data_IF_360067575512
#
_entry.id   IF_360067575512
#
_cell.length_a   1.000
_cell.length_b   1.000
_cell.length_c   1.000
_cell.angle_alpha   90.00
_cell.angle_beta   90.00
_cell.angle_gamma   90.00
#
_symmetry.space_group_name_H-M   'P 1'
#
loop_
_entity.id
_entity.type
_entity.pdbx_description
1 polymer ?
#
# COMPACT_ATOMS: atom_id res chain seq x y z
N UNK A 1 7.37 -3.45 38.96
CA UNK A 1 8.22 -3.07 37.38
C UNK A 1 8.35 -4.14 36.55
N UNK A 2 9.39 -4.67 36.73
CA UNK A 2 10.22 -6.25 35.93
C UNK A 2 8.72 -7.30 35.33
N UNK A 3 7.90 -7.26 36.44
CA UNK A 3 6.66 -8.33 35.79
C UNK A 3 5.93 -7.59 34.64
N UNK A 4 5.97 -6.13 34.47
CA UNK A 4 4.64 -5.84 33.45
C UNK A 4 6.23 -5.69 32.20
N UNK A 5 7.50 -5.60 32.52
CA UNK A 5 7.82 -5.63 31.62
C UNK A 5 8.24 -7.22 30.77
N UNK A 6 8.21 -8.39 31.16
CA UNK A 6 8.10 -9.50 30.91
C UNK A 6 6.76 -10.22 30.00
N UNK A 7 5.88 -9.12 30.71
CA UNK A 7 4.40 -9.47 29.69
C UNK A 7 4.03 -8.69 28.47
N UNK A 8 4.76 -7.69 28.42
CA UNK A 8 4.89 -7.08 27.23
C UNK A 8 6.11 -7.46 26.28
N UNK A 9 7.13 -8.22 26.60
CA UNK A 9 7.87 -8.48 26.05
C UNK A 9 7.61 -9.72 25.53
N UNK A 10 6.87 -10.76 26.31
CA UNK A 10 6.70 -12.21 25.91
C UNK A 10 5.20 -11.93 24.84
N UNK A 11 4.60 -10.73 24.73
CA UNK A 11 3.48 -10.41 23.98
C UNK A 11 4.18 -9.54 22.74
N UNK A 12 4.96 -9.16 22.33
CA UNK A 12 5.60 -8.88 21.31
C UNK A 12 6.10 -9.95 21.09
N UNK A 13 6.97 -10.58 21.33
CA UNK A 13 7.42 -11.61 20.84
C UNK A 13 6.57 -13.22 20.04
N UNK A 14 5.10 -12.94 20.60
CA UNK A 14 4.16 -13.89 20.64
C UNK A 14 3.98 -13.51 19.29
N UNK A 15 4.10 -11.89 19.37
CA UNK A 15 3.03 -11.10 17.85
C UNK A 15 4.04 -11.32 16.59
N UNK A 16 5.12 -11.38 16.85
CA UNK A 16 6.41 -12.22 16.11
C UNK A 16 6.26 -13.46 15.24
N UNK A 17 5.64 -14.00 16.63
CA UNK A 17 5.96 -15.57 15.99
C UNK A 17 4.74 -16.14 15.41
N UNK A 18 3.59 -15.45 14.97
CA UNK A 18 2.49 -15.55 13.91
C UNK A 18 3.20 -15.51 12.74
N UNK A 19 3.65 -17.00 12.42
CA UNK A 19 3.86 -16.98 10.59
C UNK A 19 2.26 -17.09 10.13
N UNK A 20 1.87 -16.07 9.88
CA UNK A 20 0.79 -15.68 8.72
C UNK A 20 1.26 -15.81 6.96
N UNK A 21 0.72 -17.02 6.79
CA UNK A 21 0.98 -17.44 5.30
C UNK A 21 0.44 -16.32 4.64
N UNK A 22 0.97 -15.03 4.51
CA UNK A 22 0.74 -13.60 3.96
C UNK A 22 1.00 -14.48 2.25
N UNK A 23 -0.24 -14.91 1.84
CA UNK A 23 -0.59 -14.76 0.30
C UNK A 23 -0.80 -13.91 0.07
N UNK A 24 0.40 -13.11 -0.69
CA UNK A 24 0.03 -11.30 -1.10
C UNK A 24 -0.30 -11.89 -2.99
N UNK A 25 -1.59 -11.66 -3.12
CA UNK A 25 -2.21 -11.70 -4.22
C UNK A 25 -1.85 -10.33 -4.65
N UNK A 26 -1.08 -9.66 -5.78
CA UNK A 26 -0.67 -8.32 -5.77
C UNK A 26 -1.41 -7.60 -6.80
N UNK A 27 -1.53 -8.42 -7.94
CA UNK A 27 -2.79 -8.11 -8.65
C UNK A 27 -3.65 -8.99 -9.53
N UNK A 28 -4.34 -8.79 -10.04
CA UNK A 28 -5.73 -9.46 -10.76
C UNK A 28 -5.16 -9.37 -12.16
N UNK A 29 -4.44 -8.50 -13.04
CA UNK A 29 -3.99 -8.24 -14.30
C UNK A 29 -3.03 -9.56 -14.77
N UNK A 30 -3.41 -10.07 -15.86
CA UNK A 30 -2.38 -11.12 -16.65
C UNK A 30 -0.95 -10.04 -17.38
N UNK A 31 -1.16 -8.97 -17.32
CA UNK A 31 -0.50 -7.87 -18.02
C UNK A 31 0.76 -7.69 -16.90
N UNK A 32 0.39 -8.02 -15.59
CA UNK A 32 1.46 -7.67 -15.01
C UNK A 32 2.99 -8.00 -14.98
N UNK A 33 2.79 -9.10 -15.83
CA UNK A 33 4.31 -10.37 -15.69
C UNK A 33 4.95 -10.18 -16.85
N UNK A 34 4.19 -9.11 -17.95
CA UNK A 34 5.35 -8.31 -18.71
C UNK A 34 5.98 -7.29 -18.09
N UNK A 35 7.45 -7.09 -18.67
CA UNK A 35 7.85 -5.85 -18.42
C UNK A 35 8.06 -5.60 -16.69
N UNK A 36 7.81 -4.16 -16.58
CA UNK A 36 7.74 -3.84 -15.05
C UNK A 36 6.76 -3.92 -14.14
N UNK A 37 5.74 -4.59 -14.92
CA UNK A 37 4.48 -4.54 -14.20
C UNK A 37 3.16 -3.41 -14.29
N UNK A 38 2.41 -3.49 -13.72
CA UNK A 38 1.38 -2.44 -13.24
C UNK A 38 2.15 -1.08 -12.68
N UNK A 39 2.22 -0.42 -13.05
CA UNK A 39 3.19 1.31 -12.54
C UNK A 39 1.82 1.79 -11.38
N UNK A 40 2.50 2.06 -10.19
CA UNK A 40 1.77 2.71 -8.61
C UNK A 40 1.64 4.09 -9.01
N UNK A 41 1.11 4.73 -8.98
CA UNK A 41 0.86 5.86 -8.77
C UNK A 41 1.41 6.16 -7.35
N UNK A 42 2.31 7.56 -7.76
CA UNK A 42 2.56 8.49 -6.17
C UNK A 42 1.98 9.71 -5.67
N UNK A 43 0.66 9.16 -5.51
CA UNK A 43 -0.54 9.98 -4.89
C UNK A 43 -0.39 9.30 -3.20
N UNK A 44 -0.13 10.16 -2.53
CA UNK A 44 -1.04 9.73 -1.47
C UNK A 44 -2.55 9.71 -1.07
N UNK A 45 -2.65 9.16 0.47
CA UNK A 45 -4.43 9.22 0.38
C UNK A 45 -4.98 10.49 0.23
N UNK A 46 -5.18 11.28 0.68
CA UNK A 46 -5.86 12.44 0.27
C UNK A 46 -5.87 13.29 -1.24
N UNK A 47 -4.25 13.30 -1.52
CA UNK A 47 -4.32 13.31 -2.95
C UNK A 47 -4.93 12.53 -4.49
N UNK A 48 -5.24 11.08 -3.67
CA UNK A 48 -6.05 10.16 -4.54
C UNK A 48 -7.24 10.32 -4.46
N UNK A 49 -8.26 11.07 -3.25
CA UNK A 49 -9.74 11.41 -3.06
C UNK A 49 -9.27 12.83 -3.97
N UNK A 50 -8.39 13.45 -4.36
CA UNK A 50 -8.78 14.43 -4.91
C UNK A 50 -8.18 14.25 -6.44
N UNK A 51 -8.74 13.10 -7.30
CA UNK A 51 -8.29 12.81 -8.55
C UNK A 51 -6.79 12.77 -8.52
N UNK A 52 -5.35 12.66 -8.14
CA UNK A 52 -4.50 12.76 -8.19
C UNK A 52 -3.62 13.45 -7.90
N UNK A 53 -4.31 14.87 -7.21
CA UNK A 53 -3.64 16.22 -7.35
C UNK A 53 -2.46 16.41 -6.64
N UNK A 54 -1.35 16.53 -7.14
CA UNK A 54 -0.23 16.63 -5.74
C UNK A 54 0.46 18.44 -6.20
N UNK A 55 0.52 18.82 -7.09
CA UNK A 55 1.77 20.06 -7.49
C UNK A 55 1.55 21.08 -6.60
N UNK A 56 -0.17 21.58 -6.62
CA UNK A 56 -0.71 23.16 -6.11
C UNK A 56 -1.36 22.66 -4.55
N UNK A 57 -1.13 21.35 -4.10
CA UNK A 57 -1.84 21.21 -2.49
C UNK A 57 -1.01 21.19 -1.52
N UNK A 58 -1.26 22.11 -0.95
CA UNK A 58 -0.81 22.21 0.28
C UNK A 58 -1.41 22.14 1.55
N UNK A 59 -1.30 21.52 2.48
CA UNK A 59 -1.82 20.82 3.68
C UNK A 59 -0.92 20.88 5.07
N UNK A 60 -1.19 20.94 5.83
CA UNK A 60 -0.86 20.81 7.13
C UNK A 60 -0.86 19.45 7.90
N UNK A 61 -1.87 18.78 7.48
CA UNK A 61 -2.56 17.36 8.15
C UNK A 61 -2.30 16.24 7.13
N UNK A 62 -1.32 16.43 5.77
CA UNK A 62 -1.30 14.78 5.49
C UNK A 62 -0.02 15.01 4.34
N UNK A 63 0.77 14.44 4.28
CA UNK A 63 1.79 13.86 3.52
C UNK A 63 1.91 13.92 2.24
N UNK A 64 2.32 15.14 1.68
CA UNK A 64 2.15 15.19 0.08
C UNK A 64 3.49 14.97 -0.87
N UNK A 65 4.06 13.95 -1.08
CA UNK A 65 5.43 13.17 -1.29
C UNK A 65 5.26 13.56 -2.53
N UNK A 66 4.48 13.94 -3.50
CA UNK A 66 4.49 13.95 -4.42
C UNK A 66 5.10 15.43 -4.77
N UNK A 67 4.57 16.05 -3.87
CA UNK A 67 5.29 17.35 -3.87
C UNK A 67 6.33 17.96 -2.56
N UNK A 68 7.21 17.76 -2.50
CA UNK A 68 8.04 18.35 -1.31
C UNK A 68 8.61 19.74 -1.02
N UNK A 69 7.96 20.83 -1.81
CA UNK A 69 7.37 22.22 -1.29
C UNK A 69 6.66 22.38 -0.43
N UNK A 70 5.56 21.50 -0.21
CA UNK A 70 4.29 21.52 0.31
C UNK A 70 4.55 21.43 1.59
N UNK A 71 5.96 20.71 2.54
CA UNK A 71 6.70 20.46 3.08
C UNK A 71 6.77 21.95 4.48
N UNK A 72 6.78 22.96 3.78
CA UNK A 72 6.47 23.90 4.54
C UNK A 72 5.10 24.62 5.37
N UNK A 73 4.14 24.39 4.46
CA UNK A 73 3.13 24.09 5.20
C UNK A 73 2.85 22.98 6.46
N UNK A 74 4.00 21.90 6.76
CA UNK A 74 3.69 21.49 8.33
C UNK A 74 3.75 22.35 9.54
N UNK A 75 3.15 21.78 10.36
CA UNK A 75 3.45 22.56 11.63
C UNK A 75 4.62 21.91 12.27
N UNK A 76 4.98 22.82 13.28
CA UNK A 76 6.31 22.55 13.66
C UNK A 76 6.26 21.38 14.70
N UNK A 77 4.95 21.54 15.33
CA UNK A 77 4.86 20.71 16.32
C UNK A 77 4.05 19.72 16.18
N UNK A 78 3.92 19.05 15.22
CA UNK A 78 3.42 17.45 14.19
C UNK A 78 4.58 17.06 13.86
N UNK A 79 4.45 15.69 14.40
CA UNK A 79 5.52 14.71 13.50
C UNK A 79 3.48 14.03 12.52
N UNK A 80 3.60 13.57 11.74
CA UNK A 80 2.94 12.94 10.66
C UNK A 80 3.26 11.26 10.33
N UNK A 81 2.42 10.53 10.77
CA UNK A 81 2.48 9.26 10.30
C UNK A 81 1.79 8.79 9.78
N UNK A 82 1.38 8.34 8.60
CA UNK A 82 0.28 7.95 7.41
C UNK A 82 1.10 6.39 6.76
N UNK A 83 -0.33 5.68 6.85
CA UNK A 83 -0.16 4.15 6.18
C UNK A 83 -1.23 4.53 5.41
N UNK A 84 -1.03 3.81 4.48
CA UNK A 84 -2.09 3.82 3.51
C UNK A 84 -2.47 2.39 2.51
N UNK A 85 -3.34 1.91 2.68
CA UNK A 85 -4.06 0.23 2.22
C UNK A 85 -4.94 0.53 1.46
N UNK A 86 -4.67 -0.13 0.36
CA UNK A 86 -5.54 -0.03 -1.20
C UNK A 86 -6.29 -1.33 -1.16
N UNK A 87 -7.71 -1.50 -1.37
CA UNK A 87 -8.27 -2.61 -1.84
C UNK A 87 -8.99 -1.83 -2.90
N UNK A 88 -8.88 -3.16 -3.91
CA UNK A 88 -9.71 -3.17 -5.25
C UNK A 88 -10.54 -4.15 -5.41
N UNK A 89 -11.80 -4.26 -5.70
CA UNK A 89 -12.83 -5.11 -6.15
C UNK A 89 -12.80 -4.74 -7.78
N UNK A 90 -12.63 -6.28 -8.11
CA UNK A 90 -13.22 -6.38 -9.70
C UNK A 90 -14.00 -7.83 -10.16
N UNK A 91 -14.93 -7.37 -10.94
CA UNK A 91 -15.90 -8.16 -11.60
C UNK A 91 -15.43 -8.61 -12.98
N UNK A 92 -15.10 -9.55 -13.29
CA UNK A 92 -14.31 -10.29 -14.64
C UNK A 92 -15.73 -10.83 -15.04
N UNK A 93 -16.56 -10.47 -16.25
CA UNK A 93 -17.93 -11.19 -16.45
C UNK A 93 -17.53 -11.28 -18.46
N UNK A 94 -17.85 -12.45 -18.43
CA UNK A 94 -18.09 -13.06 -19.73
C UNK A 94 -19.26 -13.61 -19.95
N UNK A 95 -19.83 -13.74 -21.18
CA UNK A 95 -21.44 -14.79 -21.60
C UNK A 95 -21.58 -14.95 -20.97
N UNK A 96 -20.32 -16.37 -20.97
CA UNK A 96 -21.16 -17.45 -19.71
C UNK A 96 -20.52 -17.37 -18.44
N UNK A 97 -19.63 -16.81 -18.37
CA UNK A 97 -19.05 -16.89 -16.79
C UNK A 97 -18.63 -15.54 -15.93
N UNK A 98 -18.32 -15.59 -14.67
CA UNK A 98 -18.57 -14.27 -13.93
C UNK A 98 -17.67 -14.33 -12.59
N UNK A 99 -16.38 -14.08 -13.10
CA UNK A 99 -15.48 -14.06 -11.84
C UNK A 99 -15.34 -12.77 -11.11
N UNK A 100 -15.07 -12.60 -9.51
CA UNK A 100 -14.80 -11.75 -8.51
C UNK A 100 -13.73 -11.91 -7.84
N UNK A 101 -12.84 -11.03 -7.48
CA UNK A 101 -11.85 -10.58 -6.91
C UNK A 101 -11.65 -9.61 -5.92
N UNK A 102 -11.26 -9.64 -4.85
CA UNK A 102 -10.58 -8.77 -3.98
C UNK A 102 -9.42 -8.88 -4.17
N UNK A 103 -8.77 -7.99 -4.34
CA UNK A 103 -7.23 -7.39 -4.29
C UNK A 103 -6.81 -6.64 -2.73
N UNK A 104 -6.48 -7.07 -2.06
CA UNK A 104 -6.04 -5.70 -0.41
C UNK A 104 -4.34 -5.46 -0.83
N UNK A 105 -3.61 -4.14 -0.91
CA UNK A 105 -2.29 -4.19 -0.97
C UNK A 105 -2.32 -2.93 -0.03
N UNK A 106 -0.84 -3.54 0.67
CA UNK A 106 -0.34 -2.07 1.54
C UNK A 106 0.28 -0.96 0.24
N UNK A 107 -0.13 -0.01 0.17
CA UNK A 107 0.47 0.98 -0.71
C UNK A 107 1.19 1.88 -0.20
N UNK A 108 1.69 2.67 0.62
CA UNK A 108 2.54 3.41 1.37
C UNK A 108 2.70 3.17 2.68
N UNK A 109 3.80 3.79 3.37
CA UNK A 109 4.57 4.38 4.99
C UNK A 109 4.92 5.20 4.43
N UNK A 110 4.61 6.93 5.24
CA UNK A 110 5.14 7.54 5.41
C UNK A 110 5.36 7.98 7.02
N UNK A 111 6.04 9.41 6.93
CA UNK A 111 6.22 10.12 8.26
C UNK A 111 7.07 11.42 7.93
N UNK A 112 6.75 12.40 8.51
CA UNK A 112 6.82 13.88 7.58
C UNK A 112 7.01 14.69 9.20
N UNK A 113 8.03 15.51 9.32
CA UNK A 113 7.92 16.13 10.79
C UNK A 113 8.66 17.72 10.32
N UNK A 114 9.07 18.74 10.65
CA UNK A 114 9.55 20.22 10.51
C UNK A 114 10.70 19.68 11.46
N UNK A 115 12.02 20.03 10.96
CA UNK A 115 13.11 19.89 11.82
C UNK A 115 13.35 21.21 12.69
N UNK A 116 13.21 22.34 11.75
CA UNK A 116 13.17 23.87 11.89
C UNK A 116 12.75 24.78 11.01
N UNK A 117 12.39 25.66 11.40
CA UNK A 117 11.49 26.94 10.65
C UNK A 117 11.83 26.97 9.09
N UNK A 118 12.85 26.58 8.57
CA UNK A 118 13.27 26.61 7.14
C UNK A 118 13.34 25.18 6.50
N UNK A 119 13.49 24.00 7.33
CA UNK A 119 13.85 22.98 7.37
C UNK A 119 12.33 21.88 7.80
N UNK A 120 11.83 20.88 6.40
CA UNK A 120 10.93 20.52 6.95
C UNK A 120 11.34 18.99 5.54
N UNK A 121 10.98 17.76 6.41
CA UNK A 121 11.75 16.24 5.92
C UNK A 121 10.82 15.45 6.48
N UNK A 122 10.42 14.33 4.93
CA UNK A 122 9.57 13.20 4.81
C UNK A 122 10.68 11.85 4.81
N UNK A 123 9.98 10.66 4.96
CA UNK A 123 10.90 9.47 4.65
C UNK A 123 9.30 8.28 4.58
N UNK A 124 9.72 7.43 3.62
CA UNK A 124 8.57 6.16 3.86
C UNK A 124 8.89 5.48 2.62
N UNK A 125 7.92 4.15 2.39
CA UNK A 125 7.87 3.29 1.76
C UNK A 125 6.88 3.64 0.90
N UNK A 126 7.02 3.28 -0.73
CA UNK A 126 6.05 3.16 -2.05
C UNK A 126 6.13 2.25 -2.47
N UNK A 127 5.08 1.11 -2.43
CA UNK A 127 5.77 0.15 -4.18
C UNK A 127 5.69 0.95 -5.10
N UNK A 128 6.93 0.61 -5.75
CA UNK A 128 7.03 1.34 -7.46
C UNK A 128 6.01 0.24 -8.43
N UNK A 129 6.09 -0.96 -8.36
CA UNK A 129 5.33 -1.97 -9.29
C UNK A 129 4.91 -3.00 -8.40
N UNK A 130 3.73 -2.97 -9.24
CA UNK A 130 2.99 -4.37 -8.82
C UNK A 130 3.07 -5.66 -9.52
N UNK A 131 3.52 -7.06 -9.32
CA UNK A 131 3.75 -7.94 -10.14
C UNK A 131 3.37 -9.36 -9.53
N UNK A 132 2.16 -9.75 -10.17
CA UNK A 132 1.70 -11.10 -9.91
C UNK A 132 0.42 -11.56 -10.37
N UNK A 133 0.55 -12.90 -11.14
CA UNK A 133 -0.92 -13.11 -11.81
C UNK A 133 -0.67 -15.23 -11.36
N UNK A 134 -1.41 -15.38 -11.07
CA UNK A 134 -1.75 -16.93 -11.45
C UNK A 134 -2.91 -17.27 -11.97
N UNK A 135 -2.51 -18.49 -13.27
CA UNK A 135 -3.44 -19.09 -13.78
C UNK A 135 -3.74 -20.37 -13.33
N UNK A 136 -4.58 -20.70 -13.20
CA UNK A 136 -5.01 -22.46 -12.92
C UNK A 136 -6.14 -22.66 -14.16
N UNK A 137 -5.83 -23.44 -14.93
CA UNK A 137 -6.04 -23.43 -15.62
C UNK A 137 -6.69 -25.57 -15.68
N UNK A 138 -7.86 -25.77 -15.67
CA UNK A 138 -7.90 -27.22 -15.51
C UNK A 138 -8.38 -27.67 -17.14
N UNK A 139 -7.47 -28.19 -17.92
CA UNK A 139 -8.30 -28.78 -19.08
C UNK A 139 -8.37 -30.18 -18.77
N UNK A 140 -9.72 -30.28 -19.76
CA UNK A 140 -9.91 -31.90 -19.15
C UNK A 140 -9.49 -32.46 -20.72
N UNK A 141 -8.44 -33.16 -20.45
CA UNK A 141 -7.95 -34.39 -21.82
C UNK A 141 -8.94 -34.74 -22.04
N UNK A 142 -9.20 -34.90 -22.85
CA UNK A 142 -10.10 -35.46 -24.01
C UNK A 142 -9.63 -37.39 -23.59
N UNK A 143 -9.77 -38.23 -23.27
CA UNK A 143 -9.36 -39.47 -23.29
C UNK A 143 -8.85 -39.99 -22.03
N UNK A 144 -9.58 -39.42 -20.84
CA UNK A 144 -8.74 -40.02 -19.78
C UNK A 144 -9.98 -40.29 -18.96
N UNK A 145 -10.66 -41.40 -19.18
CA UNK A 145 -12.05 -41.49 -18.18
C UNK A 145 -11.49 -41.71 -16.62
#
# INVERSE_FOLDING_TARGET
MRRQLTIYSLALMLMIALPGTLSSQITSSPYSIFGMGILEGNASGLSRAMGGTNIAFLTDRAINYGNPASYDGLDSLLTIFEVGIFSKYSVFQTSKEKQSLLNANFRYMAMAFRVSPWFSTSFGFTPYSSVGYNINTKAFLEGTN
#
